data_IF_461999152122
#
_entry.id   IF_461999152122
#
_cell.length_a   1.000
_cell.length_b   1.000
_cell.length_c   1.000
_cell.angle_alpha   90.00
_cell.angle_beta   90.00
_cell.angle_gamma   90.00
#
_symmetry.space_group_name_H-M   'P 1'
#
loop_
_entity.id
_entity.type
_entity.pdbx_description
1 polymer ?
#
# COMPACT_ATOMS: atom_id res chain seq x y z
N UNK A 1 -4.87 40.69 -38.85
CA UNK A 1 -4.77 38.77 -38.49
C UNK A 1 -3.93 38.45 -38.28
N UNK A 2 -3.56 38.69 -36.56
CA UNK A 2 -2.14 37.80 -35.94
C UNK A 2 -2.76 37.02 -35.27
N UNK A 3 -2.56 35.50 -35.28
CA UNK A 3 -3.16 34.62 -34.15
C UNK A 3 -2.13 34.44 -33.46
N UNK A 4 -2.59 35.10 -31.71
CA UNK A 4 -1.90 34.18 -30.94
C UNK A 4 -1.77 32.60 -31.02
N UNK A 5 -0.91 32.12 -30.05
CA UNK A 5 -1.03 30.63 -29.91
C UNK A 5 -1.28 30.43 -28.38
N UNK A 6 -2.48 30.59 -27.98
CA UNK A 6 -3.27 29.81 -26.85
C UNK A 6 -2.55 28.28 -26.39
N UNK A 7 -1.32 28.32 -26.54
CA UNK A 7 -1.23 26.77 -26.03
C UNK A 7 -0.08 26.82 -24.94
N UNK A 8 -0.83 26.72 -23.37
CA UNK A 8 -0.53 25.24 -22.45
C UNK A 8 -1.89 25.74 -21.06
N UNK A 9 -2.96 24.99 -21.55
CA UNK A 9 -3.80 24.62 -20.08
C UNK A 9 -3.57 22.79 -20.05
N UNK A 10 -3.40 22.67 -18.80
CA UNK A 10 -3.54 21.15 -18.26
C UNK A 10 -2.21 20.76 -17.90
N UNK A 11 -0.83 21.06 -16.85
CA UNK A 11 0.03 20.24 -16.05
C UNK A 11 -0.36 20.13 -14.77
N UNK A 12 -1.24 20.79 -14.20
CA UNK A 12 -1.39 21.00 -13.05
C UNK A 12 -2.53 19.87 -12.30
N UNK A 13 -4.14 19.80 -12.79
CA UNK A 13 -4.62 18.58 -12.55
C UNK A 13 -4.17 17.29 -12.40
N UNK A 14 -3.58 16.91 -13.11
CA UNK A 14 -2.66 15.43 -14.09
C UNK A 14 -2.18 14.89 -12.03
N UNK A 15 -1.01 15.84 -12.16
CA UNK A 15 -0.83 15.41 -10.87
C UNK A 15 -1.33 15.25 -9.35
N UNK A 16 -1.96 15.78 -9.76
CA UNK A 16 -3.07 15.53 -8.14
C UNK A 16 -3.96 14.48 -8.15
N UNK A 17 -4.29 14.28 -9.30
CA UNK A 17 -5.19 13.23 -9.06
C UNK A 17 -4.39 12.06 -9.19
N UNK A 18 -2.88 11.97 -9.77
CA UNK A 18 -2.12 10.49 -9.73
C UNK A 18 -1.91 10.26 -8.31
N UNK A 19 -1.78 11.68 -7.79
CA UNK A 19 -0.94 11.66 -6.02
C UNK A 19 -2.41 11.33 -5.54
N UNK A 20 -3.88 11.48 -5.62
CA UNK A 20 -4.81 10.64 -5.25
C UNK A 20 -5.29 9.34 -5.28
N UNK A 21 -4.93 9.15 -6.72
CA UNK A 21 -5.08 7.25 -7.18
C UNK A 21 -3.83 6.45 -6.36
N UNK A 22 -2.34 7.37 -6.62
CA UNK A 22 -1.65 6.39 -5.58
C UNK A 22 -1.95 6.54 -3.94
N UNK A 23 -1.95 7.65 -3.31
CA UNK A 23 -2.79 7.33 -2.09
C UNK A 23 -3.95 6.72 -1.53
N UNK A 24 -5.31 6.20 -2.58
CA UNK A 24 -5.96 5.50 -2.46
C UNK A 24 -5.47 4.01 -2.56
N UNK A 25 -4.67 3.49 -3.61
CA UNK A 25 -4.00 2.30 -4.11
C UNK A 25 -3.07 1.90 -2.52
N UNK A 26 -2.05 2.88 -2.08
CA UNK A 26 -1.68 2.21 -1.01
C UNK A 26 -2.42 2.29 0.32
N UNK A 27 -3.47 3.15 0.74
CA UNK A 27 -4.15 2.87 1.65
C UNK A 27 -5.38 1.87 1.25
N UNK A 28 -5.65 0.97 0.42
CA UNK A 28 -6.30 -0.13 -0.15
C UNK A 28 -5.00 -1.84 0.06
N UNK A 29 -3.98 -1.51 -0.27
CA UNK A 29 -3.26 -2.24 0.26
C UNK A 29 -2.82 -2.70 2.12
N UNK A 30 -2.08 -1.19 2.22
CA UNK A 30 -2.63 -1.34 3.83
C UNK A 30 -3.51 -1.99 4.25
N UNK A 31 -4.82 -1.85 4.31
CA UNK A 31 -5.94 -2.79 4.60
C UNK A 31 -5.77 -4.04 4.30
N UNK A 32 -5.55 -4.48 2.91
CA UNK A 32 -5.42 -6.16 2.63
C UNK A 32 -4.55 -6.29 3.33
N UNK A 33 -3.01 -6.35 3.69
CA UNK A 33 -1.78 -6.60 4.40
C UNK A 33 -1.97 -6.84 5.72
N UNK A 34 -2.93 -5.44 6.78
CA UNK A 34 -3.03 -5.54 7.94
C UNK A 34 -3.87 -6.71 7.90
N UNK A 35 -5.36 -6.82 7.00
CA UNK A 35 -6.43 -7.86 7.03
C UNK A 35 -5.77 -9.60 7.46
N UNK A 36 -4.80 -9.79 6.78
CA UNK A 36 -4.08 -10.57 6.41
C UNK A 36 -2.99 -11.08 7.33
N UNK A 37 -2.25 -9.95 8.22
CA UNK A 37 -1.57 -10.02 8.98
C UNK A 37 -2.14 -9.74 10.39
N UNK A 38 -3.19 -9.57 10.26
CA UNK A 38 -4.20 -9.73 11.49
C UNK A 38 -4.94 -11.39 11.61
N UNK A 39 -4.87 -11.79 10.54
CA UNK A 39 -5.56 -13.72 10.62
C UNK A 39 -7.20 -12.67 10.50
N UNK A 40 -7.66 -11.77 10.50
CA UNK A 40 -9.05 -11.56 9.88
C UNK A 40 -9.33 -12.21 8.64
N UNK A 41 -8.30 -12.63 8.09
CA UNK A 41 -8.40 -13.07 5.95
C UNK A 41 -7.65 -14.37 6.52
N UNK A 42 -8.36 -15.59 6.04
CA UNK A 42 -7.78 -17.27 5.77
C UNK A 42 -6.49 -16.74 4.88
N UNK A 43 -5.80 -18.05 4.54
CA UNK A 43 -4.78 -18.13 3.57
C UNK A 43 -5.67 -18.03 2.05
N UNK A 44 -6.49 -18.88 2.27
CA UNK A 44 -7.24 -19.46 0.87
C UNK A 44 -7.62 -17.75 0.12
N UNK A 45 -8.75 -16.96 0.74
CA UNK A 45 -9.15 -15.69 0.38
C UNK A 45 -7.93 -14.84 0.28
N UNK A 46 -6.97 -14.68 0.91
CA UNK A 46 -5.89 -13.67 0.89
C UNK A 46 -5.27 -13.90 -0.17
N UNK A 47 -4.74 -15.29 -0.44
CA UNK A 47 -4.13 -15.53 -2.17
C UNK A 47 -5.42 -15.66 -2.90
N UNK A 48 -6.20 -15.67 -3.43
CA UNK A 48 -7.53 -15.08 -4.03
C UNK A 48 -7.05 -14.02 -4.58
N UNK A 49 -7.44 -12.66 -3.51
CA UNK A 49 -7.16 -11.57 -3.43
C UNK A 49 -5.89 -11.17 -3.96
N UNK A 50 -4.58 -11.72 -3.87
CA UNK A 50 -3.34 -11.35 -4.28
C UNK A 50 -2.95 -11.34 -5.74
N UNK A 51 -3.89 -12.52 -5.83
CA UNK A 51 -3.80 -13.40 -7.29
C UNK A 51 -4.49 -12.80 -8.42
N UNK A 52 -5.71 -12.09 -8.04
CA UNK A 52 -6.15 -11.36 -9.01
C UNK A 52 -5.73 -9.51 -8.86
N UNK A 53 -5.28 -9.04 -8.03
CA UNK A 53 -4.50 -7.68 -8.00
C UNK A 53 -3.18 -7.68 -8.03
N UNK A 54 -2.44 -8.24 -7.87
CA UNK A 54 -1.05 -8.21 -8.40
C UNK A 54 -0.65 -8.34 -9.67
N UNK A 55 -0.99 -8.58 -10.37
CA UNK A 55 -0.95 -8.31 -11.85
C UNK A 55 -1.32 -6.65 -12.40
N UNK A 56 -1.91 -5.82 -11.45
CA UNK A 56 -2.37 -4.24 -11.66
C UNK A 56 -1.63 -3.14 -11.06
N UNK A 57 -1.10 -3.92 -9.61
CA UNK A 57 -0.30 -3.23 -8.62
C UNK A 57 0.85 -2.61 -8.84
N UNK A 58 1.04 -1.64 -9.00
CA UNK A 58 2.42 -0.99 -9.30
C UNK A 58 3.34 -0.73 -7.41
N UNK A 59 4.53 -1.86 -7.92
CA UNK A 59 4.99 -2.42 -6.63
C UNK A 59 5.70 -1.01 -6.08
N UNK A 60 5.71 0.18 -5.88
CA UNK A 60 5.98 1.26 -5.54
C UNK A 60 5.38 1.58 -4.31
N UNK A 61 3.92 1.34 -4.35
CA UNK A 61 2.82 1.20 -3.68
C UNK A 61 2.69 0.03 -2.87
N UNK A 62 2.89 -1.14 -3.12
CA UNK A 62 2.85 -2.39 -2.32
C UNK A 62 3.98 -2.18 -1.42
N UNK A 63 5.29 -1.35 -2.04
CA UNK A 63 6.58 -1.46 -1.17
C UNK A 63 5.93 -0.48 0.00
N UNK A 64 5.38 0.51 -0.09
CA UNK A 64 4.91 1.93 0.91
C UNK A 64 3.83 0.92 1.69
N UNK A 65 2.82 0.36 1.32
CA UNK A 65 1.77 -0.12 2.35
C UNK A 65 2.53 -1.37 2.99
N UNK A 66 3.31 -2.23 2.32
CA UNK A 66 4.23 -3.24 3.08
C UNK A 66 4.80 -2.91 4.77
N UNK A 67 5.58 -1.43 3.77
CA UNK A 67 6.51 -0.95 5.23
C UNK A 67 5.46 -0.17 5.94
N UNK A 68 4.61 0.52 5.44
CA UNK A 68 3.60 0.99 6.58
C UNK A 68 3.16 0.40 7.83
N UNK A 69 2.76 -0.93 7.42
CA UNK A 69 2.20 -2.04 8.15
C UNK A 69 3.71 -2.70 8.85
N UNK A 70 4.66 -3.22 8.37
CA UNK A 70 5.13 -4.02 9.26
C UNK A 70 6.37 -2.50 10.36
N UNK A 71 6.31 -1.32 10.33
CA UNK A 71 6.65 -0.36 11.31
C UNK A 71 5.79 -0.32 12.48
N UNK A 72 4.41 -0.31 11.61
CA UNK A 72 3.26 -0.38 12.87
C UNK A 72 3.49 -1.97 13.67
N UNK A 73 4.01 -3.10 13.04
CA UNK A 73 4.20 -4.04 13.73
C UNK A 73 5.20 -4.36 14.90
N UNK A 74 6.24 -3.26 14.56
CA UNK A 74 7.08 -3.44 15.81
C UNK A 74 6.60 -3.81 17.39
N UNK A 75 7.36 -5.07 17.39
CA UNK A 75 7.35 -5.22 18.94
C UNK A 75 7.60 -4.54 19.68
N UNK A 76 6.74 -3.81 21.14
CA UNK A 76 7.83 -2.87 22.17
C UNK A 76 8.77 -3.71 22.26
N UNK A 77 10.03 -2.91 22.78
CA UNK A 77 10.93 -3.70 22.85
C UNK A 77 11.24 -4.25 24.44
N UNK A 78 11.05 -5.41 24.45
CA UNK A 78 11.03 -5.66 25.85
C UNK A 78 10.47 -7.33 25.78
N UNK A 79 9.02 -7.01 25.26
CA UNK A 79 8.18 -8.22 25.34
C UNK A 79 8.60 -9.43 23.71
N UNK A 80 9.43 -9.82 22.95
CA UNK A 80 9.87 -10.91 22.43
C UNK A 80 10.18 -11.67 23.53
N UNK A 81 9.17 -12.78 23.61
CA UNK A 81 9.72 -14.00 23.92
C UNK A 81 9.89 -14.90 22.84
N UNK A 82 10.72 -16.09 22.90
CA UNK A 82 10.63 -16.91 21.63
C UNK A 82 10.06 -18.08 21.68
N UNK A 83 8.79 -18.02 20.59
CA UNK A 83 7.71 -18.76 21.17
C UNK A 83 8.07 -20.28 20.72
N UNK A 84 9.49 -20.61 20.82
CA UNK A 84 9.90 -22.23 20.62
C UNK A 84 10.30 -22.50 22.07
N UNK A 85 11.22 -21.57 22.61
CA UNK A 85 11.69 -21.94 24.34
C UNK A 85 11.27 -20.84 25.48
N UNK A 86 10.62 -19.26 25.22
CA UNK A 86 9.77 -18.96 26.45
C UNK A 86 10.44 -18.01 26.72
N UNK A 87 12.07 -18.20 26.49
CA UNK A 87 12.78 -16.94 26.80
C UNK A 87 12.84 -15.85 26.42
N UNK A 88 12.97 -14.70 27.12
CA UNK A 88 13.08 -13.30 26.69
C UNK A 88 14.46 -12.40 26.19
#
# INVERSE_FOLDING_TARGET
>A
MESKPSGQINKHCTSHEEAKAKAELIDELTRAVRLQVGGDIDGIRARAYWEARLPEVRLECLAEALTTVLTRLRPRHGDWTCPVCGRK
#
